data_IF_943489660636
#
_entry.id   IF_943489660636
#
_cell.length_a   1.000
_cell.length_b   1.000
_cell.length_c   1.000
_cell.angle_alpha   90.00
_cell.angle_beta   90.00
_cell.angle_gamma   90.00
#
_symmetry.space_group_name_H-M   'P 1'
#
loop_
_entity.id
_entity.type
_entity.pdbx_description
1 polymer ?
#
# COMPACT_ATOMS: atom_id res chain seq x y z
N UNK A 1 7.00 13.38 12.31
CA UNK A 1 6.71 12.41 12.14
C UNK A 1 7.62 11.06 12.45
N UNK A 2 7.41 10.81 14.06
CA UNK A 2 8.32 9.70 14.70
C UNK A 2 6.85 9.09 15.18
N UNK A 3 6.07 9.00 14.85
CA UNK A 3 5.05 7.64 14.83
C UNK A 3 5.21 7.20 14.49
N UNK A 4 5.65 6.35 14.25
CA UNK A 4 4.52 5.66 14.29
C UNK A 4 4.37 4.79 13.62
N UNK A 5 4.47 5.04 12.00
CA UNK A 5 4.21 3.98 11.38
C UNK A 5 5.68 2.65 11.64
N UNK A 6 5.42 2.14 12.25
CA UNK A 6 6.43 1.02 12.10
C UNK A 6 5.90 0.32 10.81
N UNK A 7 6.98 -0.25 10.19
CA UNK A 7 6.50 -1.42 8.74
C UNK A 7 6.10 -2.67 9.71
N UNK A 8 5.34 -3.05 9.11
CA UNK A 8 4.96 -4.58 9.40
C UNK A 8 4.94 -5.22 8.36
N UNK A 9 5.78 -6.24 8.64
CA UNK A 9 6.27 -7.41 7.58
C UNK A 9 5.31 -8.20 7.60
N UNK A 10 5.27 -8.55 6.17
CA UNK A 10 3.66 -9.73 6.21
C UNK A 10 4.61 -11.20 7.00
N UNK A 11 3.59 -11.56 7.56
CA UNK A 11 3.92 -12.87 8.10
C UNK A 11 4.24 -13.81 6.86
N UNK A 12 5.40 -14.60 6.96
CA UNK A 12 5.71 -15.68 5.86
C UNK A 12 4.96 -17.02 6.21
N UNK A 13 4.38 -17.45 5.11
CA UNK A 13 3.68 -18.35 5.23
C UNK A 13 4.21 -19.94 5.73
N UNK A 14 3.97 -20.84 6.62
CA UNK A 14 4.97 -22.10 6.70
C UNK A 14 4.36 -22.94 5.89
N UNK A 15 5.46 -23.69 5.28
CA UNK A 15 5.60 -24.89 4.08
C UNK A 15 4.26 -25.44 4.93
N UNK A 16 3.26 -25.91 3.56
CA UNK A 16 1.90 -26.92 4.24
C UNK A 16 1.38 -26.32 4.89
N UNK A 17 0.97 -25.25 5.20
CA UNK A 17 0.01 -24.63 5.83
C UNK A 17 -1.16 -23.78 4.89
N UNK A 18 -2.09 -24.19 5.25
CA UNK A 18 -3.42 -24.05 4.09
C UNK A 18 -3.54 -22.65 3.69
N UNK A 19 -4.03 -22.25 2.45
CA UNK A 19 -4.63 -20.85 2.49
C UNK A 19 -6.05 -20.81 2.47
N UNK A 20 -6.71 -20.21 3.83
CA UNK A 20 -8.22 -19.85 3.56
C UNK A 20 -8.96 -19.79 2.30
N UNK A 21 -9.60 -20.54 2.42
CA UNK A 21 -10.71 -20.45 1.01
C UNK A 21 -11.04 -18.97 0.72
N UNK A 22 -11.17 -18.01 1.56
CA UNK A 22 -11.86 -16.65 0.93
C UNK A 22 -10.54 -15.91 0.92
N UNK A 23 -9.30 -16.31 0.87
CA UNK A 23 -8.38 -15.55 1.05
C UNK A 23 -7.71 -14.76 -0.07
N UNK A 24 -7.52 -13.76 -0.82
CA UNK A 24 -7.36 -12.85 -2.14
C UNK A 24 -5.69 -13.29 -2.44
N UNK A 25 -5.22 -13.48 -3.35
CA UNK A 25 -4.19 -13.36 -3.72
C UNK A 25 -3.90 -12.59 -4.70
N UNK A 26 -2.82 -11.63 -4.31
CA UNK A 26 -2.15 -10.24 -5.20
C UNK A 26 -0.61 -10.73 -5.11
N UNK A 27 -0.06 -10.05 -6.75
CA UNK A 27 1.49 -10.01 -6.85
C UNK A 27 1.51 -8.75 -5.58
N UNK A 28 2.91 -9.67 -5.49
CA UNK A 28 3.76 -8.69 -4.83
C UNK A 28 4.77 -8.46 -5.81
N UNK A 29 5.13 -6.92 -6.44
CA UNK A 29 5.75 -6.46 -6.87
C UNK A 29 7.59 -6.14 -6.64
N UNK A 30 8.15 -6.08 -7.25
CA UNK A 30 9.97 -6.06 -7.27
C UNK A 30 9.97 -4.59 -6.85
N UNK A 31 10.89 -4.26 -6.30
CA UNK A 31 10.74 -2.60 -5.66
C UNK A 31 11.36 -2.39 -4.78
N UNK A 32 11.14 -0.89 -3.92
CA UNK A 32 11.50 -0.45 -2.51
C UNK A 32 9.93 -0.63 -2.15
N UNK A 33 10.16 -1.28 -0.82
CA UNK A 33 9.17 -1.44 -0.16
C UNK A 33 8.94 0.18 0.93
N UNK A 34 7.81 0.01 1.32
CA UNK A 34 7.73 1.39 1.95
C UNK A 34 6.32 2.16 2.24
N UNK A 35 6.38 3.12 2.92
CA UNK A 35 4.56 3.56 2.54
C UNK A 35 4.77 5.30 1.61
N UNK A 36 3.81 5.52 1.49
CA UNK A 36 3.37 6.67 0.83
C UNK A 36 2.56 7.48 1.82
N UNK A 37 2.76 8.43 2.21
CA UNK A 37 2.14 9.08 3.29
C UNK A 37 1.92 10.77 2.99
N UNK A 38 0.72 10.80 2.99
CA UNK A 38 -0.48 12.12 2.81
C UNK A 38 -0.58 13.19 4.04
N UNK A 39 -0.42 14.09 3.65
CA UNK A 39 0.25 15.01 5.36
C UNK A 39 0.27 15.97 4.61
N UNK A 40 -0.10 17.39 5.82
CA UNK A 40 0.56 18.40 5.75
C UNK A 40 1.48 19.25 6.60
N UNK A 41 2.71 19.67 5.77
CA UNK A 41 3.91 20.45 6.79
C UNK A 41 3.43 21.17 7.78
N UNK A 42 4.81 21.63 8.55
CA UNK A 42 4.36 22.57 9.30
C UNK A 42 3.72 24.46 9.17
N UNK A 43 3.72 24.44 7.77
CA UNK A 43 2.95 25.61 7.36
C UNK A 43 1.57 25.32 6.69
N UNK A 44 1.12 23.97 6.84
CA UNK A 44 0.01 23.41 6.54
C UNK A 44 -0.25 23.40 5.25
N UNK A 45 0.92 23.11 4.23
CA UNK A 45 0.94 22.73 2.88
C UNK A 45 0.53 21.16 2.74
N UNK A 46 0.14 20.92 1.94
CA UNK A 46 -0.14 19.39 1.69
C UNK A 46 0.59 18.59 1.06
N UNK A 47 1.11 18.00 1.37
CA UNK A 47 2.48 17.09 0.92
C UNK A 47 2.10 15.03 0.64
N UNK A 48 2.64 15.14 -0.09
CA UNK A 48 2.98 13.63 -0.10
C UNK A 48 4.41 12.90 -0.37
N UNK A 49 4.87 12.27 0.37
CA UNK A 49 5.76 11.80 0.56
C UNK A 49 5.75 10.08 0.32
N UNK A 50 7.32 9.32 -0.18
CA UNK A 50 7.49 8.17 -0.04
C UNK A 50 8.36 7.93 1.18
N UNK A 51 8.56 7.07 2.11
CA UNK A 51 9.19 6.93 2.96
C UNK A 51 9.40 5.15 3.54
N UNK A 52 10.83 4.91 2.68
CA UNK A 52 11.20 3.50 2.76
C UNK A 52 11.30 2.93 4.05
N UNK A 53 11.95 1.68 4.11
CA UNK A 53 12.07 0.88 5.20
C UNK A 53 12.99 1.29 6.10
N UNK A 54 14.10 2.04 5.41
CA UNK A 54 14.98 2.39 6.13
C UNK A 54 14.88 4.09 6.69
N UNK A 55 13.70 4.70 6.38
CA UNK A 55 13.16 5.62 7.34
C UNK A 55 14.30 7.07 6.54
N UNK A 56 14.27 6.85 5.25
CA UNK A 56 14.51 7.54 3.95
C UNK A 56 13.30 8.24 3.35
N UNK A 57 13.05 9.54 3.35
CA UNK A 57 11.91 10.08 2.70
C UNK A 57 12.06 10.78 1.13
N UNK A 58 10.99 10.75 0.39
CA UNK A 58 11.61 11.75 -0.36
C UNK A 58 10.03 12.49 -1.39
N UNK A 59 10.06 13.62 -1.55
CA UNK A 59 8.66 14.15 -1.80
C UNK A 59 8.47 13.43 -2.95
N UNK A 60 7.17 13.21 -3.23
CA UNK A 60 6.80 12.91 -4.43
C UNK A 60 5.86 14.28 -5.32
N UNK A 61 6.54 13.88 -6.75
CA UNK A 61 5.34 15.02 -7.95
C UNK A 61 4.75 14.26 -8.09
N UNK A 62 3.38 14.35 -7.15
CA UNK A 62 2.12 14.46 -7.32
C UNK A 62 0.97 15.60 -6.85
N UNK A 63 0.02 15.69 -7.33
CA UNK A 63 -1.04 16.57 -6.96
C UNK A 63 -1.91 15.63 -5.88
N UNK A 64 -2.24 16.16 -4.97
CA UNK A 64 -3.40 14.90 -3.89
C UNK A 64 -4.45 16.30 -3.78
N UNK A 65 -5.43 15.81 -3.53
CA UNK A 65 -6.30 16.62 -3.03
C UNK A 65 -6.18 16.87 -1.37
N UNK A 66 -6.33 18.35 -0.80
CA UNK A 66 -6.31 18.30 0.63
C UNK A 66 -7.00 17.40 1.63
N UNK A 67 -8.58 17.46 0.99
CA UNK A 67 -9.08 16.58 1.88
C UNK A 67 -8.62 15.03 2.30
N UNK A 68 -7.68 14.63 1.74
CA UNK A 68 -7.14 13.41 1.98
C UNK A 68 -5.56 12.98 2.43
N UNK A 69 -5.02 14.88 3.18
CA UNK A 69 -3.82 14.80 3.47
C UNK A 69 -3.64 15.19 4.98
N UNK A 70 -4.80 14.76 5.61
CA UNK A 70 -4.60 14.39 6.97
C UNK A 70 -4.02 13.24 7.76
N UNK A 71 -2.79 12.73 7.45
CA UNK A 71 -2.29 11.60 7.74
C UNK A 71 -2.95 10.45 7.05
N UNK A 72 -2.97 10.15 5.82
CA UNK A 72 -3.04 9.40 5.17
C UNK A 72 -1.89 8.62 4.88
N UNK A 73 -2.29 6.87 5.45
CA UNK A 73 -0.85 6.14 4.75
C UNK A 73 -1.64 4.83 4.59
N UNK A 74 -0.48 4.48 3.27
CA UNK A 74 -0.54 3.37 2.42
C UNK A 74 0.73 2.31 2.65
N UNK A 75 0.32 1.59 2.35
CA UNK A 75 1.86 0.59 2.35
C UNK A 75 2.11 0.52 0.81
N UNK A 76 3.17 0.60 0.42
CA UNK A 76 3.70 0.82 -0.97
C UNK A 76 5.37 0.20 -1.18
N UNK A 77 5.25 -0.09 -2.61
CA UNK A 77 6.07 -0.39 -3.49
C UNK A 77 6.88 0.16 -4.48
N UNK A 78 7.57 1.15 -4.38
CA UNK A 78 8.21 1.90 -5.14
C UNK A 78 8.70 1.05 -6.46
N UNK A 79 7.96 0.53 -7.72
CA UNK A 79 8.52 -0.12 -8.69
C UNK A 79 9.65 0.22 -10.02
N UNK A 80 9.13 0.99 -9.85
CA UNK A 80 10.18 2.18 -10.91
C UNK A 80 10.42 3.48 -10.31
N UNK A 81 11.16 4.67 -10.93
CA UNK A 81 11.62 6.00 -10.36
C UNK A 81 10.05 6.89 -10.66
N UNK A 82 9.34 6.44 -11.64
CA UNK A 82 8.05 7.03 -12.05
C UNK A 82 6.88 6.53 -11.29
N UNK A 83 7.09 5.18 -10.60
CA UNK A 83 5.63 4.10 -10.56
C UNK A 83 5.76 3.47 -8.87
N UNK A 84 4.86 3.43 -7.96
CA UNK A 84 4.52 3.58 -6.81
C UNK A 84 3.21 2.60 -6.54
N UNK A 85 3.36 1.53 -6.24
CA UNK A 85 1.98 0.45 -6.64
C UNK A 85 1.89 0.77 -4.61
N UNK A 86 0.48 1.37 -4.39
CA UNK A 86 -0.33 1.07 -3.59
C UNK A 86 -0.98 -0.51 -3.16
N UNK A 87 -0.31 -0.47 -2.52
CA UNK A 87 -0.78 -2.27 -1.89
C UNK A 87 -1.98 -2.60 -1.02
N UNK A 88 -2.17 -1.24 0.07
CA UNK A 88 -3.18 -1.45 1.56
C UNK A 88 -3.08 -0.02 1.88
N UNK A 89 -4.25 0.44 2.34
CA UNK A 89 -4.68 1.57 2.82
C UNK A 89 -4.48 1.52 4.10
N UNK A 90 -3.48 1.58 5.64
CA UNK A 90 -3.64 1.72 6.85
C UNK A 90 -4.59 2.64 7.51
N UNK A 91 -4.42 3.95 7.32
CA UNK A 91 -4.25 5.33 7.85
C UNK A 91 -5.61 5.99 6.66
N UNK A 92 -6.14 6.44 7.35
CA UNK A 92 -7.27 7.43 6.42
C UNK A 92 -7.59 8.57 7.24
N UNK A 93 -6.88 9.95 6.92
CA UNK A 93 -6.54 10.68 7.80
C UNK A 93 -6.99 10.80 9.36
N UNK A 94 -5.93 9.95 9.28
CA UNK A 94 -5.94 9.97 10.60
C UNK A 94 -6.62 8.97 11.16
N UNK A 95 -7.65 8.19 10.93
CA UNK A 95 -8.24 7.08 11.21
C UNK A 95 -7.35 5.76 11.04
N UNK A 96 -7.41 4.71 11.91
CA UNK A 96 -6.85 3.77 11.69
C UNK A 96 -7.81 2.52 10.68
N UNK A 97 -7.61 2.41 9.66
CA UNK A 97 -8.91 1.54 8.69
C UNK A 97 -7.73 0.16 8.70
N UNK A 98 -7.24 -0.12 9.25
CA UNK A 98 -6.60 -1.36 8.56
C UNK A 98 -7.01 -2.41 9.73
N UNK A 99 -7.17 -1.83 11.45
CA UNK A 99 -7.89 -2.66 12.00
C UNK A 99 -9.63 -3.11 12.01
N UNK A 100 -10.51 -1.95 11.23
CA UNK A 100 -11.62 -2.39 11.83
C UNK A 100 -11.72 -2.23 9.92
N UNK A 101 -11.75 -2.61 8.85
CA UNK A 101 -11.86 -2.83 7.85
C UNK A 101 -11.31 -4.06 6.94
N UNK A 102 -12.21 -4.78 6.20
CA UNK A 102 -11.37 -5.75 5.54
C UNK A 102 -10.22 -5.23 4.16
N UNK A 103 -9.39 -6.09 4.02
CA UNK A 103 -8.43 -5.67 2.73
C UNK A 103 -9.24 -5.53 1.58
N UNK A 104 -10.28 -6.13 1.27
CA UNK A 104 -11.02 -5.80 -0.04
C UNK A 104 -11.72 -4.35 -0.20
N UNK A 105 -12.16 -3.97 1.30
CA UNK A 105 -12.77 -2.69 1.04
C UNK A 105 -11.76 -1.83 0.80
N UNK A 106 -10.21 -1.66 1.69
CA UNK A 106 -9.51 -1.08 1.63
C UNK A 106 -9.44 -0.65 -0.01
N UNK A 107 -9.22 -1.82 -1.18
CA UNK A 107 -9.08 -1.94 -1.82
C UNK A 107 -9.57 -0.67 -2.58
N UNK A 108 -11.07 -1.23 -1.98
CA UNK A 108 -11.86 -0.03 -3.24
C UNK A 108 -11.73 1.03 -2.56
N UNK A 109 -11.32 1.65 -1.34
CA UNK A 109 -10.78 2.30 -1.06
C UNK A 109 -9.44 3.45 -1.89
N UNK A 110 -8.61 2.41 -1.72
CA UNK A 110 -7.76 2.90 -2.99
C UNK A 110 -7.82 3.86 -4.65
N UNK A 111 -8.81 2.66 -4.95
CA UNK A 111 -9.16 2.80 -6.25
C UNK A 111 -10.00 4.40 -6.18
N UNK A 112 -10.67 4.43 -5.43
CA UNK A 112 -11.51 5.68 -5.05
C UNK A 112 -10.70 6.94 -4.63
N UNK A 113 -9.66 7.09 -3.86
CA UNK A 113 -8.42 7.61 -3.29
C UNK A 113 -8.03 8.28 -4.72
N UNK A 114 -7.78 7.65 -5.61
CA UNK A 114 -6.63 7.77 -6.57
C UNK A 114 -7.32 8.04 -8.14
N UNK A 115 -8.56 7.70 -8.20
CA UNK A 115 -9.73 7.97 -9.29
C UNK A 115 -10.50 9.65 -9.33
N UNK A 116 -10.44 10.24 -8.04
CA UNK A 116 -10.98 11.43 -7.25
C UNK A 116 -9.90 12.33 -6.68
N UNK A 117 -8.95 12.01 -5.93
CA UNK A 117 -7.94 12.82 -5.34
C UNK A 117 -6.23 12.99 -5.88
N UNK A 118 -6.34 12.06 -7.07
CA UNK A 118 -4.86 11.68 -6.99
C UNK A 118 -4.50 12.71 -8.88
N UNK A 119 -4.13 13.61 -9.20
CA UNK A 119 -3.97 14.03 -10.47
C UNK A 119 -1.49 13.37 -10.38
N UNK A 120 -1.12 12.43 -11.36
CA UNK A 120 0.33 12.09 -11.64
C UNK A 120 1.10 13.36 -12.48
N UNK A 121 2.16 13.76 -11.79
CA UNK A 121 2.66 14.42 -12.53
C UNK A 121 3.94 14.17 -13.14
N UNK A 122 4.87 13.79 -12.34
CA UNK A 122 5.81 13.05 -12.68
C UNK A 122 5.96 11.25 -12.10
N UNK A 123 4.96 11.11 -10.97
CA UNK A 123 5.02 10.01 -9.84
C UNK A 123 3.50 9.83 -10.48
N UNK A 124 3.74 8.61 -10.16
CA UNK A 124 2.16 8.20 -10.69
C UNK A 124 2.12 6.89 -9.74
N UNK A 125 1.04 7.17 -8.77
CA UNK A 125 0.73 6.26 -7.67
C UNK A 125 -0.63 5.02 -8.30
N UNK A 126 -0.05 4.14 -8.32
CA UNK A 126 -1.07 3.07 -9.07
C UNK A 126 -1.68 2.24 -7.91
N UNK A 127 -3.16 1.36 -8.28
CA UNK A 127 -3.78 0.38 -7.92
C UNK A 127 -3.13 -0.97 -8.20
N UNK A 128 -3.24 -2.23 -7.01
CA UNK A 128 -2.92 -3.07 -7.61
C UNK A 128 -3.61 -3.74 -9.14
N UNK A 129 -4.58 -2.66 -9.55
CA UNK A 129 -5.05 -3.28 -10.64
C UNK A 129 -4.53 -2.02 -12.03
N UNK A 130 -3.75 -0.97 -11.53
CA UNK A 130 -2.48 -0.33 -12.07
C UNK A 130 -1.32 -0.36 -12.67
N UNK A 131 -1.28 -1.50 -12.31
CA UNK A 131 0.31 -2.01 -12.56
C UNK A 131 0.52 -1.81 -13.90
N UNK A 132 1.45 -1.18 -14.68
CA UNK A 132 1.85 -1.89 -15.80
C UNK A 132 2.51 -3.49 -15.92
N UNK A 133 1.60 -3.74 -17.22
CA UNK A 133 2.12 -5.02 -17.63
C UNK A 133 3.67 -5.14 -17.89
N UNK A 134 4.18 -6.30 -17.19
CA UNK A 134 5.76 -6.63 -17.28
C UNK A 134 6.49 -5.96 -16.47
N UNK A 135 6.04 -5.60 -15.62
CA UNK A 135 6.25 -5.28 -14.40
C UNK A 135 6.85 -6.94 -13.41
N UNK A 136 8.07 -6.83 -12.36
CA UNK A 136 8.53 -8.18 -11.98
C UNK A 136 8.00 -8.23 -10.98
N UNK A 137 7.43 -9.51 -10.90
CA UNK A 137 6.68 -10.34 -9.61
C UNK A 137 7.77 -10.69 -8.32
N UNK A 138 7.78 -10.08 -7.50
CA UNK A 138 8.76 -10.67 -6.10
C UNK A 138 8.76 -12.23 -5.48
N UNK A 139 6.80 -12.12 -5.68
CA UNK A 139 6.35 -12.85 -4.77
C UNK A 139 4.98 -12.84 -4.75
N UNK A 140 3.79 -13.42 -3.76
CA UNK A 140 2.50 -13.22 -3.48
C UNK A 140 2.18 -12.81 -2.44
N UNK A 141 0.96 -12.29 -2.33
CA UNK A 141 0.54 -11.58 -1.01
C UNK A 141 -0.97 -12.44 -0.83
N UNK A 142 -1.20 -13.07 0.43
CA UNK A 142 -2.69 -13.36 0.48
C UNK A 142 -3.17 -13.09 1.83
N UNK A 143 -4.18 -12.39 1.56
CA UNK A 143 -5.09 -11.97 2.45
C UNK A 143 -6.80 -12.35 2.62
N UNK A 144 -6.76 -12.52 4.30
CA UNK A 144 -7.86 -13.15 4.65
C UNK A 144 -9.16 -11.64 4.72
N UNK A 145 -10.03 -12.33 4.69
CA UNK A 145 -11.68 -11.27 4.85
C UNK A 145 -11.65 -10.62 6.34
N UNK A 146 -11.43 -11.24 7.33
CA UNK A 146 -11.11 -10.37 8.70
C UNK A 146 -10.41 -9.25 8.52
N UNK A 147 -10.89 -8.24 9.22
CA UNK A 147 -10.63 -7.09 9.83
C UNK A 147 -9.37 -7.35 10.88
N UNK A 148 -8.04 -6.37 10.43
CA UNK A 148 -7.12 -6.02 11.12
C UNK A 148 -5.96 -7.72 11.16
N UNK A 149 -6.72 -8.57 10.06
CA UNK A 149 -5.21 -9.67 9.83
C UNK A 149 -4.17 -9.51 9.31
N UNK A 150 -2.72 -9.65 9.41
CA UNK A 150 -2.24 -9.83 8.29
C UNK A 150 -1.48 -10.37 7.20
N UNK A 151 -1.05 -9.77 6.07
CA UNK A 151 -1.67 -10.66 4.72
C UNK A 151 -0.19 -11.67 4.87
N UNK A 152 0.28 -12.54 4.27
CA UNK A 152 0.68 -13.90 4.21
C UNK A 152 1.78 -13.85 2.68
N UNK A 153 3.13 -13.57 2.98
CA UNK A 153 3.90 -13.71 1.65
C UNK A 153 4.21 -14.81 1.41
N UNK A 154 4.26 -15.65 0.21
CA UNK A 154 4.79 -16.12 -0.27
C UNK A 154 5.78 -15.91 -1.83
N UNK A 155 6.77 -16.90 -1.65
CA UNK A 155 7.60 -16.68 -2.78
C UNK A 155 6.82 -16.99 -3.94
N UNK A 156 5.60 -18.85 -4.19
CA UNK A 156 5.49 -19.06 -5.47
C UNK A 156 3.72 -18.97 -4.64
N UNK A 157 2.97 -19.00 -6.20
CA UNK A 157 1.71 -19.32 -6.36
C UNK A 157 1.51 -20.04 -4.88
N UNK A 158 0.34 -20.08 -4.30
CA UNK A 158 -0.55 -20.81 -3.75
C UNK A 158 -0.76 -21.67 -4.28
N UNK A 159 -1.08 -23.12 -3.43
CA UNK A 159 -2.08 -24.38 -4.90
C UNK A 159 -3.31 -24.26 -4.35
N UNK A 160 -4.16 -23.94 -5.03
CA UNK A 160 -5.63 -24.27 -5.15
C UNK A 160 -5.82 -25.46 -4.33
N UNK A 161 -6.04 -25.43 -3.65
CA UNK A 161 -6.62 -27.18 -3.38
C UNK A 161 -8.25 -26.70 -3.28
#
# INVERSE_FOLDING_TARGET
MNRLYKWKPLAKRSQGQPISRHSTTVPQYNGFPGWVLLTHDEEGTARALFVDTHGRSEALSVVMDERVCCDTVFRAIKVSPRIIVLHDLWTLNGDTVWARTAWETRQTWIRELLSFFHVPVLTALVSLDGVPVGTLVRGYESYDTLPGTLGVFTEDLPHKE
#
